data_IF_503682189284
#
_entry.id   IF_503682189284
#
_cell.length_a   1.000
_cell.length_b   1.000
_cell.length_c   1.000
_cell.angle_alpha   90.00
_cell.angle_beta   90.00
_cell.angle_gamma   90.00
#
_symmetry.space_group_name_H-M   'P 1'
#
loop_
_entity.id
_entity.type
_entity.pdbx_description
1 polymer ?
#
# COMPACT_ATOMS: atom_id res chain seq x y z
N UNK A 1 -25.76 22.33 10.26
CA UNK A 1 -24.51 22.08 11.30
C UNK A 1 -23.62 21.38 9.94
N UNK A 2 -22.71 21.82 9.52
CA UNK A 2 -21.43 21.11 8.80
C UNK A 2 -20.44 19.95 9.53
N UNK A 3 -20.08 18.80 9.61
CA UNK A 3 -19.63 17.53 10.03
C UNK A 3 -18.88 17.37 9.21
N UNK A 4 -17.49 16.94 9.13
CA UNK A 4 -16.41 16.33 8.79
C UNK A 4 -16.56 14.30 8.90
N UNK A 5 -16.93 14.06 7.57
CA UNK A 5 -17.29 12.07 7.76
C UNK A 5 -16.04 11.62 7.60
N UNK A 6 -15.28 11.36 6.82
CA UNK A 6 -14.42 10.54 6.20
C UNK A 6 -13.16 11.42 5.77
N UNK A 7 -11.57 10.84 4.93
CA UNK A 7 -11.34 11.12 4.59
C UNK A 7 -11.65 11.12 3.03
N UNK A 8 -12.23 12.67 2.24
CA UNK A 8 -12.73 12.49 0.82
C UNK A 8 -12.02 12.01 -0.57
N UNK A 9 -11.03 12.28 -0.22
CA UNK A 9 -9.86 11.98 -1.20
C UNK A 9 -8.51 11.95 -0.70
N UNK A 10 -7.46 11.19 -1.33
CA UNK A 10 -6.59 11.17 -1.39
C UNK A 10 -5.67 11.21 -2.85
N UNK A 11 -4.49 12.20 -2.99
CA UNK A 11 -3.79 12.05 -4.26
C UNK A 11 -2.10 12.09 -3.99
N UNK A 12 -1.60 11.16 -5.15
CA UNK A 12 -0.46 10.93 -4.96
C UNK A 12 0.27 10.75 -6.50
N UNK A 13 1.20 11.97 -6.33
CA UNK A 13 1.95 12.08 -7.81
C UNK A 13 3.28 11.01 -7.24
N UNK A 14 2.69 9.99 -8.79
CA UNK A 14 4.27 8.86 -8.78
C UNK A 14 5.41 9.41 -10.02
N UNK A 15 6.68 8.23 -9.59
CA UNK A 15 7.02 8.76 -10.68
C UNK A 15 7.29 7.92 -12.02
N UNK A 16 6.61 7.16 -11.88
CA UNK A 16 6.05 5.95 -12.84
C UNK A 16 4.70 5.37 -12.79
N UNK A 17 4.28 6.01 -13.57
CA UNK A 17 2.52 5.80 -13.67
C UNK A 17 1.71 4.53 -14.07
N UNK A 18 2.97 4.02 -15.19
CA UNK A 18 2.51 3.15 -15.33
C UNK A 18 2.79 1.35 -14.48
N UNK A 19 3.73 1.51 -13.96
CA UNK A 19 4.01 0.76 -12.92
C UNK A 19 3.05 0.76 -11.95
N UNK A 20 2.71 1.87 -11.30
CA UNK A 20 2.03 2.50 -10.25
C UNK A 20 0.89 2.39 -10.55
N UNK A 21 -0.36 1.94 -11.71
CA UNK A 21 -1.39 1.98 -11.78
C UNK A 21 -1.43 0.08 -11.58
N UNK A 22 -0.46 -0.27 -12.27
CA UNK A 22 -0.28 -2.28 -12.23
C UNK A 22 -0.41 -2.49 -10.60
N UNK A 23 0.32 -1.99 -9.43
CA UNK A 23 0.54 -2.16 -8.29
C UNK A 23 -0.83 -1.96 -7.38
N UNK A 24 -1.31 -0.32 -8.17
CA UNK A 24 -2.97 0.27 -7.31
C UNK A 24 -3.89 -0.73 -7.60
N UNK A 25 -4.02 -1.32 -8.84
CA UNK A 25 -5.46 -2.25 -9.75
C UNK A 25 -5.15 -3.24 -8.76
N UNK A 26 -3.95 -4.33 -8.49
CA UNK A 26 -3.86 -5.74 -7.69
C UNK A 26 -4.06 -5.29 -6.03
N UNK A 27 -3.91 -4.16 -5.52
CA UNK A 27 -3.97 -3.66 -4.15
C UNK A 27 -5.63 -3.45 -3.76
N UNK A 28 -6.24 -2.30 -4.32
CA UNK A 28 -7.79 -2.22 -4.56
C UNK A 28 -8.58 -2.99 -5.09
N UNK A 29 -8.39 -3.94 -5.74
CA UNK A 29 -9.21 -4.98 -6.23
C UNK A 29 -9.37 -5.99 -4.54
N UNK A 30 -8.27 -6.10 -4.13
CA UNK A 30 -8.01 -7.06 -2.98
C UNK A 30 -8.76 -6.37 -1.93
N UNK A 31 -8.97 -4.70 -1.61
CA UNK A 31 -8.85 -3.85 -0.59
C UNK A 31 -10.40 -3.85 -0.69
N UNK A 32 -11.51 -4.04 -1.71
CA UNK A 32 -12.89 -4.23 -1.78
C UNK A 32 -12.91 -2.82 -2.15
N UNK A 33 -12.05 -2.12 -2.50
CA UNK A 33 -12.03 -0.60 -3.41
C UNK A 33 -12.80 -1.16 -5.10
N UNK A 34 -13.94 -0.77 -5.27
CA UNK A 34 -14.60 -1.34 -6.59
C UNK A 34 -13.77 -0.14 -7.52
N UNK A 35 -13.68 -1.00 -9.03
CA UNK A 35 -13.08 -0.92 -10.17
C UNK A 35 -14.41 0.02 -10.73
N UNK A 36 -14.65 0.87 -10.24
CA UNK A 36 -15.66 2.09 -10.77
C UNK A 36 -14.47 2.95 -11.15
N UNK A 37 -13.88 2.50 -11.91
CA UNK A 37 -12.22 3.56 -12.45
C UNK A 37 -13.42 4.49 -13.25
N UNK A 38 -13.31 5.75 -12.53
CA UNK A 38 -14.05 6.94 -12.49
C UNK A 38 -13.15 7.95 -13.81
N UNK A 39 -12.04 7.59 -13.83
CA UNK A 39 -11.10 8.30 -15.30
C UNK A 39 -9.81 7.16 -15.56
N UNK A 40 -9.80 6.31 -16.42
CA UNK A 40 -8.51 5.91 -16.40
C UNK A 40 -7.52 6.93 -17.84
N UNK A 41 -7.07 7.93 -17.19
CA UNK A 41 -6.38 8.67 -18.13
C UNK A 41 -4.85 8.41 -18.02
N UNK A 42 -4.10 8.52 -19.45
CA UNK A 42 -3.12 8.07 -19.74
C UNK A 42 -1.90 8.28 -18.10
N UNK A 43 -2.00 9.77 -17.49
CA UNK A 43 -1.26 10.06 -16.83
C UNK A 43 -1.84 9.59 -15.07
N UNK A 44 -2.76 9.06 -14.99
CA UNK A 44 -3.38 9.26 -13.67
C UNK A 44 -4.82 7.85 -13.62
N UNK A 45 -4.90 7.42 -12.38
CA UNK A 45 -5.99 6.58 -12.40
C UNK A 45 -6.56 6.82 -10.77
N UNK A 46 -7.94 7.00 -11.03
CA UNK A 46 -8.81 6.94 -9.77
C UNK A 46 -9.37 5.32 -8.84
N UNK A 47 -9.29 5.53 -7.59
CA UNK A 47 -10.54 4.65 -7.23
C UNK A 47 -11.05 5.09 -6.37
N UNK A 48 -12.66 4.37 -5.96
CA UNK A 48 -13.35 4.72 -4.87
C UNK A 48 -14.17 3.50 -4.01
N UNK A 49 -14.21 3.90 -2.78
CA UNK A 49 -15.26 2.92 -2.29
C UNK A 49 -16.25 3.80 -1.96
N UNK A 50 -17.28 2.41 -0.23
CA UNK A 50 -18.19 3.78 -0.04
C UNK A 50 -18.26 5.24 0.65
N UNK A 51 -16.64 5.35 1.02
CA UNK A 51 -16.39 6.41 2.16
C UNK A 51 -15.47 7.24 1.79
N UNK A 52 -14.08 6.57 0.25
CA UNK A 52 -12.92 7.64 0.49
C UNK A 52 -12.77 7.02 -0.81
N UNK A 53 -12.04 7.99 -1.45
CA UNK A 53 -11.16 8.34 -3.34
C UNK A 53 -9.66 7.92 -2.83
N UNK A 54 -9.33 7.38 -4.19
CA UNK A 54 -7.95 7.06 -4.06
C UNK A 54 -7.27 7.87 -5.51
N UNK A 55 -6.34 8.70 -5.93
CA UNK A 55 -5.83 9.06 -7.04
C UNK A 55 -4.65 8.60 -7.14
N UNK A 56 -3.86 8.45 -8.20
CA UNK A 56 -2.43 8.78 -8.66
C UNK A 56 -2.53 9.44 -10.17
N UNK A 57 -1.37 10.07 -9.76
CA UNK A 57 -1.02 11.03 -11.26
C UNK A 57 0.43 10.98 -11.34
N UNK A 58 0.81 10.80 -12.76
CA UNK A 58 1.87 10.99 -13.20
C UNK A 58 2.94 12.14 -12.71
N UNK A 59 3.74 12.48 -11.60
CA UNK A 59 4.91 13.63 -11.40
C UNK A 59 5.18 14.23 -12.44
N UNK A 60 5.29 15.83 -12.62
CA UNK A 60 5.43 16.77 -13.82
C UNK A 60 7.22 16.41 -13.41
N UNK A 61 7.74 16.88 -14.72
CA UNK A 61 9.61 17.17 -15.25
C UNK A 61 10.08 17.44 -13.93
N UNK A 62 9.29 18.69 -13.17
CA UNK A 62 10.19 18.33 -11.51
C UNK A 62 10.01 18.01 -10.80
N UNK A 63 8.88 16.89 -10.33
CA UNK A 63 8.86 16.02 -9.30
C UNK A 63 9.88 14.96 -9.44
N UNK A 64 9.64 14.34 -11.03
CA UNK A 64 10.41 12.95 -11.40
C UNK A 64 11.95 13.30 -10.99
N UNK A 65 12.53 14.13 -10.71
CA UNK A 65 13.80 14.63 -10.28
C UNK A 65 13.91 14.29 -8.60
N UNK A 66 12.87 14.32 -8.04
CA UNK A 66 12.89 14.23 -6.42
C UNK A 66 12.56 12.95 -6.08
N UNK A 67 13.00 11.87 -6.19
CA UNK A 67 12.86 10.83 -5.86
C UNK A 67 12.07 10.61 -3.97
N UNK A 68 11.05 9.48 -4.38
CA UNK A 68 10.38 9.60 -3.03
C UNK A 68 11.68 8.77 -1.76
N UNK A 69 11.72 9.87 -0.65
CA UNK A 69 12.69 9.19 0.80
C UNK A 69 11.95 9.36 2.09
N UNK A 70 12.08 8.14 2.24
CA UNK A 70 11.38 8.10 4.21
C UNK A 70 12.20 9.29 4.80
N UNK A 71 11.44 10.22 5.44
CA UNK A 71 12.04 11.12 5.91
C UNK A 71 12.48 12.62 6.01
N UNK A 72 11.78 13.19 4.21
CA UNK A 72 11.71 14.16 4.08
C UNK A 72 10.53 14.71 4.30
N UNK A 73 10.21 16.10 4.04
CA UNK A 73 8.74 16.63 4.44
C UNK A 73 7.96 16.11 3.22
N UNK A 74 6.76 15.28 3.64
CA UNK A 74 6.04 14.80 2.87
C UNK A 74 5.19 13.75 3.47
N UNK A 75 4.36 12.98 2.46
CA UNK A 75 3.61 12.25 2.34
C UNK A 75 4.42 10.81 3.33
N UNK A 76 4.19 10.44 4.34
CA UNK A 76 4.75 9.39 4.93
C UNK A 76 4.51 8.08 4.53
N UNK A 77 3.36 7.38 4.89
CA UNK A 77 2.67 6.15 4.72
C UNK A 77 1.54 6.64 5.19
N UNK A 78 0.48 5.26 4.46
CA UNK A 78 -0.83 5.16 4.53
C UNK A 78 -1.22 3.55 4.96
N UNK A 79 -2.16 3.61 5.78
CA UNK A 79 -2.54 2.34 6.31
C UNK A 79 -4.47 2.21 6.75
N UNK A 80 -4.75 0.93 6.09
CA UNK A 80 -5.89 0.60 6.28
C UNK A 80 -5.89 -0.42 7.65
N UNK A 81 -7.40 -0.11 8.48
CA UNK A 81 -7.52 -1.41 9.08
C UNK A 81 -8.55 -2.21 8.16
N UNK A 82 -7.93 -3.81 8.39
CA UNK A 82 -9.10 -4.63 8.55
C UNK A 82 -9.33 -5.13 9.90
N UNK A 83 -10.78 -6.12 8.98
CA UNK A 83 -11.48 -6.89 9.96
C UNK A 83 -11.01 -8.09 11.13
N UNK A 84 -9.86 -8.64 10.53
CA UNK A 84 -9.11 -9.93 11.11
C UNK A 84 -7.22 -10.15 10.95
N UNK A 85 -6.86 -10.55 11.54
CA UNK A 85 -5.44 -11.13 11.37
C UNK A 85 -5.62 -12.22 9.89
N UNK A 86 -6.87 -13.11 9.56
CA UNK A 86 -6.76 -14.02 9.20
C UNK A 86 -6.46 -12.82 7.72
N UNK A 87 -7.67 -11.93 7.38
CA UNK A 87 -7.44 -11.06 6.19
C UNK A 87 -6.23 -11.07 6.08
N UNK A 88 -5.48 -10.11 6.88
CA UNK A 88 -4.24 -9.83 6.94
C UNK A 88 -3.21 -10.63 6.11
N UNK A 89 -3.38 -11.92 6.38
CA UNK A 89 -2.58 -13.21 6.08
C UNK A 89 -2.85 -13.31 4.59
N UNK A 90 -4.46 -13.35 4.76
CA UNK A 90 -5.01 -13.75 3.00
C UNK A 90 -4.45 -12.13 2.10
N UNK A 91 -3.80 -10.99 2.57
CA UNK A 91 -3.46 -9.94 1.69
C UNK A 91 -1.82 -10.13 1.12
N UNK A 92 -1.40 -10.69 2.15
CA UNK A 92 -0.01 -11.26 2.19
C UNK A 92 0.30 -12.31 0.71
N UNK A 93 -0.38 -13.13 0.70
CA UNK A 93 -0.34 -14.41 0.19
C UNK A 93 -1.27 -13.87 -1.50
N UNK A 94 -1.85 -12.82 -1.50
CA UNK A 94 -2.89 -12.40 -2.83
C UNK A 94 -2.20 -11.41 -3.60
N UNK A 95 -1.41 -10.75 -3.14
CA UNK A 95 -1.00 -9.92 -3.30
C UNK A 95 1.03 -10.39 -3.44
N UNK A 96 1.64 -11.00 -4.42
CA UNK A 96 3.07 -10.55 -4.19
C UNK A 96 4.03 -9.93 -3.79
N UNK A 97 3.62 -8.81 -4.02
CA UNK A 97 3.82 -7.32 -4.47
C UNK A 97 3.81 -6.49 -2.32
N UNK A 98 3.16 -7.31 -2.02
CA UNK A 98 2.58 -6.56 -0.49
C UNK A 98 3.70 -7.62 0.46
N UNK A 99 4.25 -8.74 -0.23
CA UNK A 99 5.12 -9.24 0.76
C UNK A 99 6.53 -8.80 0.93
N UNK A 100 6.96 -7.35 0.26
CA UNK A 100 7.95 -6.67 0.33
C UNK A 100 7.46 -5.19 1.12
N UNK A 101 6.56 -4.98 0.60
CA UNK A 101 5.47 -3.34 1.41
C UNK A 101 5.34 -4.12 2.86
N UNK A 102 4.51 -4.82 2.86
CA UNK A 102 4.26 -5.64 4.80
C UNK A 102 5.03 -5.98 5.70
N UNK A 103 6.11 -6.66 4.96
CA UNK A 103 7.49 -7.11 5.87
C UNK A 103 7.88 -5.97 6.28
N UNK A 104 8.17 -5.10 5.81
CA UNK A 104 8.74 -3.73 5.80
C UNK A 104 8.28 -3.17 7.18
N UNK A 105 6.77 -2.78 7.60
CA UNK A 105 6.09 -2.23 8.66
C UNK A 105 5.53 -3.32 9.64
N UNK A 106 5.34 -4.70 9.14
CA UNK A 106 5.96 -5.96 10.47
C UNK A 106 7.05 -5.81 11.34
N UNK A 107 8.21 -5.53 10.29
CA UNK A 107 9.67 -4.91 11.28
C UNK A 107 9.98 -4.13 12.26
N UNK A 108 9.28 -3.13 11.29
CA UNK A 108 8.99 -1.80 12.24
C UNK A 108 7.79 -1.79 13.37
N UNK A 109 7.27 -2.59 13.71
CA UNK A 109 5.98 -2.84 14.76
C UNK A 109 6.62 -4.05 15.22
N UNK A 110 7.37 -4.73 14.79
CA UNK A 110 7.89 -5.91 15.98
C UNK A 110 8.53 -5.30 17.35
N UNK A 111 9.22 -4.07 17.25
CA UNK A 111 9.58 -3.25 18.17
C UNK A 111 8.32 -2.99 19.14
N UNK A 112 6.98 -2.74 18.76
CA UNK A 112 6.00 -2.66 19.83
C UNK A 112 5.20 -4.09 19.82
N UNK A 113 5.48 -4.77 19.46
CA UNK A 113 4.70 -6.19 19.68
C UNK A 113 5.45 -7.44 20.73
N UNK A 114 4.45 -7.01 21.97
CA UNK A 114 5.02 -8.16 22.90
C UNK A 114 4.03 -9.23 22.43
N UNK A 115 3.62 -9.66 21.62
CA UNK A 115 2.64 -10.63 21.61
C UNK A 115 3.41 -12.07 20.73
N UNK A 116 3.76 -13.47 21.43
CA UNK A 116 4.40 -13.93 21.35
C UNK A 116 4.27 -15.38 20.48
N UNK A 117 2.88 -15.15 20.24
CA UNK A 117 1.83 -15.74 18.90
C UNK A 117 2.68 -15.45 17.84
N UNK A 118 2.49 -14.25 17.20
CA UNK A 118 2.49 -13.69 16.45
C UNK A 118 4.28 -13.74 15.79
N UNK A 119 5.30 -13.80 16.84
CA UNK A 119 6.38 -14.55 16.61
C UNK A 119 6.75 -15.37 15.87
N UNK A 120 6.22 -16.87 16.64
CA UNK A 120 5.78 -18.23 15.68
C UNK A 120 5.46 -18.33 14.81
N UNK A 121 4.27 -17.29 14.32
CA UNK A 121 3.71 -18.00 13.17
C UNK A 121 4.65 -17.26 12.16
N UNK A 122 5.10 -15.95 12.41
CA UNK A 122 5.84 -15.24 11.43
C UNK A 122 7.47 -15.87 10.90
N UNK A 123 8.30 -16.05 12.07
CA UNK A 123 9.62 -16.33 12.28
C UNK A 123 9.92 -17.35 11.08
N UNK A 124 9.30 -18.81 10.66
CA UNK A 124 9.50 -19.78 9.80
C UNK A 124 9.53 -19.47 8.90
N UNK A 125 9.08 -17.98 8.29
CA UNK A 125 8.81 -17.53 6.56
C UNK A 125 9.97 -16.78 6.42
N UNK A 126 10.94 -16.45 7.70
CA UNK A 126 11.63 -15.29 7.33
C UNK A 126 13.42 -16.49 7.39
N UNK A 127 13.02 -17.12 7.43
CA UNK A 127 14.24 -18.25 7.62
C UNK A 127 14.54 -18.87 6.26
N UNK A 128 13.82 -19.20 5.22
CA UNK A 128 14.00 -19.70 4.56
C UNK A 128 15.71 -18.78 3.64
N UNK A 129 16.44 -20.00 3.67
CA UNK A 129 17.68 -19.40 3.23
C UNK A 129 17.74 -18.87 1.66
N UNK A 130 18.11 -17.59 1.71
CA UNK A 130 18.37 -17.02 0.64
C UNK A 130 19.37 -17.89 -0.47
N UNK A 131 18.62 -18.26 -1.10
CA UNK A 131 19.32 -19.37 -2.26
C UNK A 131 19.99 -18.46 -2.73
N UNK A 132 21.50 -17.79 -3.03
CA UNK A 132 22.19 -17.15 -3.71
C UNK A 132 22.66 -17.95 -5.05
N UNK A 133 22.43 -17.92 -6.24
CA UNK A 133 22.33 -18.34 -7.51
C UNK A 133 22.73 -17.01 -8.59
N UNK A 134 23.66 -16.67 -8.77
CA UNK A 134 25.22 -16.72 -8.77
C UNK A 134 25.91 -15.67 -8.46
#
# INVERSE_FOLDING_TARGET
MSRVQAVDHLVLSVSDIARSKQFYRELFAFLGFEVEVMDEMDDSMGWRNASSRFWIYQADAQGIKHPYRKGDVGFHHYAWSLQSRHKIAAAIHHVPILHKLIVLQFQQQKLICRDKLLQQLLFPMLQAPLICSM
#
